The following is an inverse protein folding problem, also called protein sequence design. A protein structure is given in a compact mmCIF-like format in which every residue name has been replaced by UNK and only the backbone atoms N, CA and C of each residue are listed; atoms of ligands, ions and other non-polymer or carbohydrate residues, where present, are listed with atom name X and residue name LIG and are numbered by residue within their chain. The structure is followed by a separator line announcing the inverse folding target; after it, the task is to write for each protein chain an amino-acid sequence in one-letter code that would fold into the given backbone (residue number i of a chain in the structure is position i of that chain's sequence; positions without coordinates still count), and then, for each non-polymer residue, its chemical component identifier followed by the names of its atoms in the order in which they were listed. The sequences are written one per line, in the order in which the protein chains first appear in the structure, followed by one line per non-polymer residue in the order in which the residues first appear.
data_IF_197575917270
#
_entry.id   IF_197575917270
#
_cell.length_a   1.000
_cell.length_b   1.000
_cell.length_c   1.000
_cell.angle_alpha   90.00
_cell.angle_beta   90.00
_cell.angle_gamma   90.00
#
_symmetry.space_group_name_H-M   'P 1'
#
loop_
_entity.id
_entity.type
_entity.pdbx_description
1 polymer ?
#
# COMPACT_ATOMS: atom_id res chain seq x y z
N UNK A 1 11.25 -3.12 -12.74
CA UNK A 1 12.30 -3.01 -11.91
C UNK A 1 13.43 -2.27 -11.64
N UNK A 2 14.35 -1.48 -12.80
CA UNK A 2 14.61 -0.26 -12.39
C UNK A 2 13.99 0.86 -11.78
N UNK A 3 12.74 1.35 -12.54
CA UNK A 3 11.43 2.38 -11.98
C UNK A 3 11.75 2.31 -10.17
N UNK A 4 11.49 1.22 -9.62
CA UNK A 4 11.33 0.90 -8.51
C UNK A 4 12.44 1.15 -7.53
N UNK A 5 13.70 0.01 -7.79
CA UNK A 5 15.04 0.65 -7.26
C UNK A 5 15.58 2.18 -7.26
N UNK A 6 15.12 2.47 -8.27
CA UNK A 6 15.31 4.51 -8.56
C UNK A 6 14.55 4.69 -7.63
N UNK A 7 13.03 4.56 -7.10
CA UNK A 7 12.19 5.49 -6.44
C UNK A 7 12.51 4.72 -5.09
N UNK A 8 13.19 3.63 -4.88
CA UNK A 8 13.47 3.74 -3.31
C UNK A 8 14.80 4.60 -3.24
N UNK A 9 15.52 4.44 -4.07
CA UNK A 9 17.06 5.37 -3.92
C UNK A 9 16.83 6.84 -3.74
N UNK A 10 15.99 7.38 -4.56
CA UNK A 10 15.21 8.78 -4.60
C UNK A 10 15.01 8.87 -2.94
N UNK A 11 13.84 8.32 -2.26
CA UNK A 11 13.38 8.00 -1.22
C UNK A 11 14.49 8.03 -0.21
N UNK A 12 15.50 7.38 -0.33
CA UNK A 12 16.26 6.93 0.79
C UNK A 12 17.02 7.87 1.13
N UNK A 13 17.36 9.15 0.15
CA UNK A 13 18.17 10.02 -0.02
C UNK A 13 17.40 11.36 0.62
N UNK A 14 15.78 11.51 0.31
CA UNK A 14 15.01 12.30 0.49
C UNK A 14 14.70 11.92 2.32
N UNK A 15 14.36 10.92 2.47
CA UNK A 15 14.30 10.21 4.28
C UNK A 15 15.44 10.40 4.90
N UNK A 16 16.72 10.22 4.23
CA UNK A 16 18.01 10.17 5.00
C UNK A 16 18.10 8.70 5.66
N UNK A 17 17.18 7.66 5.20
CA UNK A 17 16.95 6.42 5.81
C UNK A 17 16.84 5.29 4.97
N UNK A 18 17.19 4.07 5.18
CA UNK A 18 17.58 2.81 4.39
C UNK A 18 15.97 2.48 4.97
N UNK A 19 15.08 1.93 3.90
CA UNK A 19 13.36 1.77 3.34
C UNK A 19 13.74 0.18 2.50
N UNK A 20 12.46 -0.16 2.79
CA UNK A 20 11.68 -1.18 1.95
C UNK A 20 10.63 -0.88 1.61
N UNK A 21 10.18 -0.69 0.28
CA UNK A 21 9.18 -0.39 -0.57
C UNK A 21 8.36 -1.30 -1.31
N UNK A 22 7.16 -1.30 -1.12
CA UNK A 22 6.82 -2.42 -1.14
C UNK A 22 5.47 -2.04 -2.44
N UNK A 23 4.95 -2.69 -3.10
CA UNK A 23 3.44 -2.51 -4.00
C UNK A 23 2.45 -2.68 -4.02
N UNK A 24 1.71 -2.31 -3.16
CA UNK A 24 0.62 -3.52 -2.81
C UNK A 24 -0.80 -2.83 -3.69
N UNK A 25 -1.21 -4.33 -4.73
CA UNK A 25 -2.57 -3.72 -4.79
C UNK A 25 -2.54 -3.12 -6.05
N UNK A 26 -4.22 -4.01 -7.14
CA UNK A 26 -3.75 -3.58 -8.23
C UNK A 26 -4.16 -2.27 -9.18
N UNK A 27 -5.00 -1.80 -10.25
CA UNK A 27 -5.27 -0.49 -10.75
C UNK A 27 -5.93 0.44 -10.34
N UNK A 28 -6.83 0.26 -9.27
CA UNK A 28 -7.88 0.85 -8.18
C UNK A 28 -6.72 2.14 -7.55
N UNK A 29 -7.30 3.72 -7.51
CA UNK A 29 -6.45 4.60 -7.46
C UNK A 29 -5.36 5.43 -7.92
N UNK A 30 -5.09 4.80 -9.09
CA UNK A 30 -4.52 5.48 -10.31
C UNK A 30 -5.20 6.63 -10.82
N UNK A 31 -5.13 8.03 -10.20
CA UNK A 31 -4.95 9.12 -10.83
C UNK A 31 -4.43 9.62 -12.14
N UNK A 32 -4.68 8.98 -13.37
CA UNK A 32 -3.80 9.78 -14.22
C UNK A 32 -2.71 9.24 -15.03
N UNK A 33 -2.35 8.30 -13.63
CA UNK A 33 -0.14 8.23 -13.53
C UNK A 33 -0.36 6.59 -14.50
N UNK A 34 0.34 6.41 -15.05
CA UNK A 34 0.75 5.01 -15.59
C UNK A 34 0.95 4.13 -14.26
N UNK A 35 0.61 2.69 -14.04
CA UNK A 35 0.84 2.09 -12.77
C UNK A 35 2.05 1.30 -12.52
N UNK A 36 2.73 1.36 -11.26
CA UNK A 36 3.76 1.27 -10.61
C UNK A 36 3.27 -0.34 -11.22
N UNK A 37 4.57 -1.14 -11.29
CA UNK A 37 4.66 -2.58 -11.27
C UNK A 37 5.42 -2.98 -9.79
N UNK A 38 4.50 -3.85 -9.18
CA UNK A 38 5.18 -4.90 -8.31
C UNK A 38 6.29 -5.94 -8.36
N UNK A 39 6.98 -6.57 -7.39
CA UNK A 39 7.96 -7.15 -7.30
C UNK A 39 7.55 -8.60 -8.39
N UNK A 40 6.38 -8.95 -8.45
CA UNK A 40 5.82 -9.94 -9.94
C UNK A 40 5.44 -9.30 -11.27
N UNK A 41 5.46 -8.09 -11.39
CA UNK A 41 5.25 -7.61 -12.76
C UNK A 41 3.86 -7.13 -12.71
N UNK A 42 3.21 -7.11 -11.88
CA UNK A 42 1.27 -6.86 -12.14
C UNK A 42 1.46 -5.45 -11.45
N UNK A 43 -0.10 -4.69 -12.39
CA UNK A 43 0.33 -3.54 -12.00
C UNK A 43 -0.24 -3.32 -10.47
N UNK A 44 0.36 -2.10 -9.69
CA UNK A 44 0.14 -1.13 -8.55
C UNK A 44 -0.23 0.06 -8.43
N UNK A 45 -1.96 0.02 -7.77
CA UNK A 45 -2.26 1.85 -7.82
C UNK A 45 -1.30 2.40 -6.95
N UNK A 46 -0.41 1.86 -5.80
CA UNK A 46 0.12 2.82 -4.86
C UNK A 46 1.08 2.08 -4.71
N UNK A 47 2.32 2.69 -3.63
CA UNK A 47 3.24 1.66 -3.01
C UNK A 47 3.47 2.70 -1.49
N UNK A 48 3.83 1.61 -0.66
CA UNK A 48 4.32 1.88 0.58
C UNK A 48 5.81 1.84 1.25
N UNK A 49 6.35 2.83 1.67
CA UNK A 49 7.38 2.51 2.27
C UNK A 49 7.89 2.37 3.78
N UNK A 50 8.52 1.38 3.81
CA UNK A 50 8.92 1.13 5.87
C UNK A 50 10.04 1.04 5.77
N UNK A 51 10.25 1.73 6.71
CA UNK A 51 11.71 2.31 7.58
C UNK A 51 12.42 0.61 7.50
N UNK A 52 13.22 0.28 7.10
CA UNK A 52 14.28 -0.95 7.06
C UNK A 52 14.25 -1.63 8.81
N UNK A 53 14.29 -0.29 9.75
CA UNK A 53 14.39 -1.13 11.15
C UNK A 53 13.14 -1.28 11.91
N UNK A 54 12.10 -0.69 10.48
CA UNK A 54 10.16 -0.45 11.31
C UNK A 54 10.05 -2.25 11.83
N UNK A 55 8.98 -2.57 12.68
CA UNK A 55 8.64 -3.23 13.86
C UNK A 55 7.58 -4.23 13.10
N UNK A 56 7.11 -3.70 11.55
CA UNK A 56 5.76 -4.29 10.88
C UNK A 56 6.24 -5.67 9.78
N UNK A 57 5.16 -6.49 10.48
CA UNK A 57 4.91 -7.70 9.62
C UNK A 57 3.75 -7.80 8.61
N UNK A 58 4.15 -7.46 7.68
CA UNK A 58 3.11 -7.50 5.98
C UNK A 58 1.80 -8.63 5.97
N UNK A 59 2.17 -9.84 6.68
CA UNK A 59 1.21 -10.38 6.42
C UNK A 59 -0.40 -10.40 7.46
N UNK A 60 0.09 -10.01 8.77
CA UNK A 60 -0.87 -9.70 9.60
C UNK A 60 -1.50 -8.58 9.04
N UNK A 61 -1.06 -7.53 8.71
CA UNK A 61 -1.50 -6.21 8.33
C UNK A 61 -2.55 -6.97 6.90
N UNK A 62 -2.00 -7.75 5.91
CA UNK A 62 -2.95 -8.35 4.79
C UNK A 62 -4.19 -9.07 5.00
N UNK A 63 -3.91 -9.90 6.31
CA UNK A 63 -4.86 -10.88 6.38
C UNK A 63 -5.91 -9.87 7.61
N UNK A 64 -5.71 -8.75 8.40
CA UNK A 64 -6.81 -7.98 8.89
C UNK A 64 -7.03 -7.32 7.75
N UNK A 65 -6.86 -6.39 7.04
CA UNK A 65 -7.79 -5.96 5.80
C UNK A 65 -8.32 -6.90 5.03
N UNK A 66 -7.96 -8.19 4.60
CA UNK A 66 -8.71 -8.77 4.06
C UNK A 66 -10.13 -9.17 4.71
N UNK A 67 -9.81 -10.16 6.25
CA UNK A 67 -10.60 -9.83 6.77
C UNK A 67 -11.95 -8.99 6.93
N UNK A 68 -11.53 -7.43 7.02
CA UNK A 68 -12.31 -6.44 7.32
C UNK A 68 -13.33 -6.40 6.29
N UNK A 69 -12.47 -6.25 5.17
CA UNK A 69 -13.39 -6.73 3.47
C UNK A 69 -14.25 -7.54 3.47
N UNK A 70 -14.09 -8.79 4.13
CA UNK A 70 -15.05 -10.05 4.18
C UNK A 70 -16.52 -9.36 4.68
N UNK A 71 -16.04 -8.97 6.18
CA UNK A 71 -17.23 -9.04 6.90
C UNK A 71 -17.83 -7.68 7.52
N UNK A 72 -17.04 -6.58 6.98
CA UNK A 72 -17.71 -5.59 7.49
C UNK A 72 -18.23 -4.61 6.34
N UNK A 73 -19.62 -4.09 6.59
CA UNK A 73 -21.14 -3.18 5.53
C UNK A 73 -19.88 -2.33 4.91
N UNK A 74 -20.46 -2.27 3.93
CA UNK A 74 -20.61 -0.93 3.44
C UNK A 74 -20.67 0.58 4.19
N UNK A 75 -19.39 1.35 4.49
CA UNK A 75 -19.28 2.29 5.22
C UNK A 75 -18.30 3.78 4.63
N UNK A 76 -18.83 4.59 4.52
CA UNK A 76 -18.45 6.00 3.94
C UNK A 76 -16.92 6.09 5.07
N UNK A 77 -16.83 5.77 6.10
CA UNK A 77 -16.03 6.38 6.53
C UNK A 77 -14.73 5.24 8.06
N UNK A 78 -13.57 5.23 7.52
CA UNK A 78 -13.07 3.94 8.68
C UNK A 78 -11.91 4.35 9.34
N UNK A 79 -11.59 4.11 10.71
CA UNK A 79 -10.54 4.44 11.50
C UNK A 79 -9.61 3.54 11.35
N UNK A 80 -8.72 3.43 11.41
CA UNK A 80 -7.13 2.75 10.96
C UNK A 80 -6.73 2.59 12.87
N UNK A 81 -6.65 2.08 13.54
CA UNK A 81 -5.72 2.27 14.79
C UNK A 81 -4.73 1.62 14.98
N UNK A 82 -3.88 2.33 15.71
CA UNK A 82 -2.59 1.52 15.64
C UNK A 82 -2.13 1.76 13.96
N UNK A 83 -2.17 2.09 13.53
CA UNK A 83 -2.38 2.52 11.82
C UNK A 83 -0.86 1.83 11.62
N UNK A 84 0.25 2.74 12.31
CA UNK A 84 1.07 2.61 11.86
C UNK A 84 2.09 3.33 10.43
N UNK A 85 2.74 2.49 9.46
CA UNK A 85 3.08 3.03 7.82
C UNK A 85 1.47 3.21 7.62
N UNK A 86 0.28 2.37 7.75
CA UNK A 86 -1.11 2.70 7.25
C UNK A 86 -1.32 1.56 6.52
N UNK A 87 -0.84 0.59 6.42
CA UNK A 87 -1.33 -0.67 5.30
C UNK A 87 -2.52 -1.00 5.52
N UNK A 88 -3.13 -1.41 6.98
CA UNK A 88 -4.44 -1.65 6.97
C UNK A 88 -5.60 -0.84 6.15
N UNK A 89 -5.55 0.29 6.77
CA UNK A 89 -6.13 1.52 6.54
C UNK A 89 -6.19 1.39 4.68
N UNK A 90 -4.76 1.32 4.30
CA UNK A 90 -4.94 1.79 2.99
C UNK A 90 -5.32 0.64 2.08
N UNK A 91 -5.53 -0.77 2.60
CA UNK A 91 -5.64 -1.81 1.99
C UNK A 91 -7.35 -1.27 2.16
N UNK A 92 -7.86 -1.61 3.44
CA UNK A 92 -9.49 -1.32 3.61
C UNK A 92 -9.80 -0.14 2.82
N UNK A 93 -9.31 0.85 2.20
CA UNK A 93 -9.57 2.17 1.49
C UNK A 93 -10.09 1.63 0.01
N UNK A 94 -8.98 1.35 -0.35
CA UNK A 94 -8.39 0.55 -1.69
C UNK A 94 -9.25 -0.62 -2.36
N UNK A 95 -9.81 -1.43 -1.23
CA UNK A 95 -11.09 -2.84 -1.55
C UNK A 95 -12.58 -1.87 -1.17
N UNK A 96 -12.23 -1.17 -0.81
CA UNK A 96 -13.41 -0.36 0.01
C UNK A 96 -14.00 1.02 -0.92
N UNK A 97 -13.51 1.52 -2.03
CA UNK A 97 -13.22 2.22 -2.77
C UNK A 97 -14.18 1.63 -3.89
N UNK A 98 -14.63 3.31 -4.60
CA UNK A 98 -15.27 3.51 -5.17
C UNK A 98 -15.34 2.39 -6.55
N UNK A 99 -15.87 2.03 -7.13
CA UNK A 99 -15.39 0.66 -8.40
C UNK A 99 -15.46 2.10 -9.33
N UNK A 100 -14.61 1.91 -10.37
CA UNK A 100 -15.04 2.92 -11.57
C UNK A 100 -15.82 2.57 -12.32
N UNK A 101 -16.80 3.64 -12.47
CA UNK A 101 -17.90 2.96 -13.51
C UNK A 101 -17.15 2.60 -14.85
#
# INVERSE_FOLDING_TARGET
MENWNEERGRLEQELGERITLDALTGPIGLAGRQPWKDDSGADAGWMIAQRKGGHRHSADDVLTAWYALQISPPVSEHLDLGTGIGTVGLLTLWGMGQKPN
#
